data_IF_480330148067
#
_entry.id   IF_480330148067
#
_cell.length_a   1.000
_cell.length_b   1.000
_cell.length_c   1.000
_cell.angle_alpha   90.00
_cell.angle_beta   90.00
_cell.angle_gamma   90.00
#
_symmetry.space_group_name_H-M   'P 1'
#
loop_
_entity.id
_entity.type
_entity.pdbx_description
1 polymer ?
#
# COMPACT_ATOMS: atom_id res chain seq x y z
N UNK A 1 13.03 7.24 30.54
CA UNK A 1 12.37 7.38 29.48
C UNK A 1 11.07 6.91 30.00
N UNK A 2 9.86 7.56 29.50
CA UNK A 2 8.05 6.69 29.01
C UNK A 2 8.85 6.58 27.87
N UNK A 3 8.28 4.85 27.95
CA UNK A 3 7.95 4.28 26.82
C UNK A 3 6.67 4.45 26.03
N UNK A 4 6.88 5.22 24.98
CA UNK A 4 5.79 5.84 23.62
C UNK A 4 5.50 4.78 22.86
N UNK A 5 4.61 3.70 22.92
CA UNK A 5 4.43 2.21 21.72
C UNK A 5 3.47 2.85 21.41
N UNK A 6 2.90 2.67 20.27
CA UNK A 6 1.74 3.26 19.28
C UNK A 6 1.25 2.00 18.00
N UNK A 7 0.55 1.48 18.10
CA UNK A 7 -0.09 0.13 17.20
C UNK A 7 -0.58 1.22 15.78
N UNK A 8 -0.30 0.11 14.94
CA UNK A 8 -0.64 0.30 13.73
C UNK A 8 -1.60 -0.47 13.19
N UNK A 9 -2.90 -0.80 12.72
CA UNK A 9 -3.63 -2.08 12.55
C UNK A 9 -4.03 -1.26 11.09
N UNK A 10 -3.40 -2.64 9.96
CA UNK A 10 -4.36 -2.76 9.07
C UNK A 10 -5.55 -3.64 8.99
N UNK A 11 -6.61 -3.55 8.32
CA UNK A 11 -7.85 -4.51 7.80
C UNK A 11 -7.31 -4.92 6.23
N UNK A 12 -6.65 -5.17 5.65
CA UNK A 12 -6.37 -6.02 4.60
C UNK A 12 -7.32 -6.91 3.48
N UNK A 13 -7.27 -7.34 2.86
CA UNK A 13 -7.98 -8.14 2.15
C UNK A 13 -7.64 -9.15 2.23
N UNK A 14 -6.59 -9.97 2.44
CA UNK A 14 -6.23 -11.30 2.82
C UNK A 14 -5.73 -11.88 4.39
N UNK A 15 -4.82 -10.58 4.89
CA UNK A 15 -4.36 -10.90 6.27
C UNK A 15 -5.05 -9.16 6.94
N UNK A 16 -5.04 -9.63 8.21
CA UNK A 16 -5.47 -8.55 9.20
C UNK A 16 -3.62 -8.24 9.50
N UNK A 17 -3.13 -6.84 9.81
CA UNK A 17 -1.73 -6.75 10.67
C UNK A 17 -1.88 -5.74 11.56
N UNK A 18 -1.26 -6.28 12.45
CA UNK A 18 -1.15 -5.42 13.55
C UNK A 18 0.24 -4.94 13.20
N UNK A 19 1.11 -3.82 13.60
CA UNK A 19 2.83 -3.60 13.94
C UNK A 19 2.50 -2.50 15.36
N UNK A 20 3.33 -2.92 15.97
CA UNK A 20 3.72 -2.18 17.31
C UNK A 20 5.08 -1.72 17.45
N UNK A 21 4.80 -0.23 17.26
CA UNK A 21 6.01 0.46 17.65
C UNK A 21 6.44 1.28 18.65
N UNK A 22 8.05 1.37 18.96
CA UNK A 22 8.59 2.68 20.07
C UNK A 22 9.06 3.35 19.65
N UNK A 23 8.28 4.52 20.32
CA UNK A 23 9.14 6.19 19.91
C UNK A 23 9.86 6.51 20.56
N UNK A 24 10.59 5.67 21.99
CA UNK A 24 11.62 6.25 23.02
C UNK A 24 12.63 6.82 22.79
N UNK A 25 12.95 6.43 21.41
CA UNK A 25 14.58 7.16 20.92
C UNK A 25 14.31 8.59 20.54
N UNK A 26 15.23 9.24 20.55
CA UNK A 26 15.27 10.39 19.41
C UNK A 26 15.41 10.41 18.28
N UNK A 27 14.23 10.79 17.70
CA UNK A 27 14.00 10.99 16.14
C UNK A 27 14.05 9.42 15.30
N UNK A 28 13.14 8.42 16.15
CA UNK A 28 13.74 7.07 15.32
C UNK A 28 12.44 6.27 15.93
N UNK A 29 12.03 5.35 14.60
CA UNK A 29 10.26 4.44 14.74
C UNK A 29 10.98 3.29 14.75
N UNK A 30 10.86 2.32 15.49
CA UNK A 30 11.43 0.70 15.60
C UNK A 30 10.08 0.12 15.73
N UNK A 31 10.03 -1.02 14.91
CA UNK A 31 8.73 -2.05 15.37
C UNK A 31 9.13 -3.05 16.09
N UNK A 32 9.01 -3.39 17.24
CA UNK A 32 8.94 -4.00 17.79
C UNK A 32 8.03 -5.77 18.06
N UNK A 33 6.82 -5.51 17.38
CA UNK A 33 6.15 -6.75 17.04
C UNK A 33 5.66 -6.61 16.01
N UNK A 34 5.10 -7.44 15.15
CA UNK A 34 4.45 -7.57 13.80
C UNK A 34 3.35 -8.71 14.07
N UNK A 35 2.04 -8.84 14.48
CA UNK A 35 1.01 -9.65 14.40
C UNK A 35 0.01 -10.05 12.95
N UNK A 36 0.42 -10.90 12.29
CA UNK A 36 -0.80 -11.38 11.39
C UNK A 36 -1.87 -11.87 11.26
N UNK A 37 -2.80 -11.96 10.95
CA UNK A 37 -3.70 -13.18 10.85
C UNK A 37 -4.57 -12.94 9.75
N UNK A 38 -4.58 -14.47 9.28
CA UNK A 38 -5.36 -14.39 7.90
C UNK A 38 -6.94 -14.70 8.10
N UNK A 39 -7.80 -13.60 7.24
CA UNK A 39 -8.82 -13.93 7.23
C UNK A 39 -9.56 -13.84 6.36
N UNK A 40 -9.04 -13.59 4.85
CA UNK A 40 -9.40 -13.63 3.24
C UNK A 40 -11.11 -12.82 2.76
N UNK A 41 -10.75 -11.52 4.08
CA UNK A 41 -12.35 -10.36 3.18
C UNK A 41 -12.50 -10.42 2.14
N UNK A 42 -11.17 -10.59 1.06
CA UNK A 42 -11.31 -10.08 -0.25
C UNK A 42 -12.13 -11.07 -1.17
N UNK A 43 -12.28 -11.77 -0.36
CA UNK A 43 -13.15 -13.25 -1.42
C UNK A 43 -14.08 -13.13 -1.48
N UNK A 44 -14.91 -12.75 -0.83
CA UNK A 44 -16.27 -12.35 -0.28
C UNK A 44 -16.64 -11.02 -1.00
N UNK A 45 -15.87 -10.16 -0.80
CA UNK A 45 -15.64 -8.81 -1.42
C UNK A 45 -15.71 -9.02 -2.89
N UNK A 46 -15.16 -9.44 -3.33
CA UNK A 46 -14.87 -9.33 -4.94
C UNK A 46 -15.44 -10.52 -5.73
N UNK A 47 -16.27 -11.73 -5.52
CA UNK A 47 -16.71 -12.72 -5.79
C UNK A 47 -18.20 -12.27 -5.45
N UNK A 48 -18.37 -11.76 -4.61
CA UNK A 48 -20.06 -12.04 -3.74
C UNK A 48 -20.72 -9.84 -3.40
N UNK A 49 -19.94 -9.16 -3.53
CA UNK A 49 -19.89 -8.04 -3.22
C UNK A 49 -20.31 -7.51 -1.77
N UNK A 50 -20.14 -8.73 -0.75
CA UNK A 50 -20.69 -8.33 0.31
C UNK A 50 -19.92 -9.62 1.16
N UNK A 51 -19.38 -8.71 2.48
CA UNK A 51 -18.47 -9.59 3.76
C UNK A 51 -19.42 -10.16 4.37
N UNK A 52 -19.32 -11.82 4.04
CA UNK A 52 -20.79 -12.87 5.30
C UNK A 52 -20.24 -12.50 6.46
N UNK A 53 -21.28 -12.75 7.98
CA UNK A 53 -20.84 -12.90 8.67
C UNK A 53 -20.34 -13.47 9.39
N UNK A 54 -19.83 -14.98 9.01
CA UNK A 54 -18.83 -15.84 9.63
C UNK A 54 -17.53 -14.92 9.29
N UNK A 55 -16.71 -14.11 8.18
CA UNK A 55 -15.85 -13.40 8.24
C UNK A 55 -15.94 -12.01 9.20
N UNK A 56 -16.98 -11.87 9.06
CA UNK A 56 -17.39 -10.37 10.35
C UNK A 56 -16.75 -10.85 11.69
N UNK A 57 -17.62 -12.25 12.15
CA UNK A 57 -17.11 -12.96 13.41
C UNK A 57 -15.78 -13.09 13.81
N UNK A 58 -14.65 -13.64 12.60
CA UNK A 58 -13.57 -14.01 12.69
C UNK A 58 -12.73 -12.38 12.74
N UNK A 59 -13.83 -11.66 12.16
CA UNK A 59 -12.74 -10.65 11.93
C UNK A 59 -12.78 -9.47 13.55
N UNK A 60 -14.12 -9.86 14.00
CA UNK A 60 -14.10 -9.26 15.53
C UNK A 60 -13.45 -9.99 16.44
N UNK A 61 -12.88 -11.03 16.54
CA UNK A 61 -12.41 -11.84 16.84
C UNK A 61 -10.84 -11.75 16.95
N UNK A 62 -10.26 -11.25 15.86
CA UNK A 62 -9.47 -11.07 15.56
C UNK A 62 -8.45 -9.26 16.05
N UNK A 63 -9.78 -8.88 16.00
CA UNK A 63 -9.44 -7.11 16.90
C UNK A 63 -9.76 -7.15 18.16
N UNK A 64 -10.39 -8.07 18.45
CA UNK A 64 -10.44 -8.48 20.09
C UNK A 64 -8.98 -8.49 21.06
N UNK A 65 -8.82 -9.58 20.21
CA UNK A 65 -7.07 -10.09 20.32
C UNK A 65 -6.17 -9.27 20.23
N UNK A 66 -6.51 -8.82 19.42
CA UNK A 66 -5.52 -7.55 18.74
C UNK A 66 -5.38 -6.23 20.37
N UNK A 67 -6.77 -5.65 20.37
CA UNK A 67 -6.94 -4.89 21.67
C UNK A 67 -6.48 -5.50 23.19
N UNK A 68 -6.36 -6.49 23.18
CA UNK A 68 -5.67 -7.48 24.26
C UNK A 68 -4.03 -7.45 24.38
N UNK A 69 -3.82 -7.16 23.02
CA UNK A 69 -2.15 -7.42 23.01
C UNK A 69 -1.78 -5.65 23.12
N UNK A 70 -2.35 -4.91 22.38
CA UNK A 70 -2.17 -3.60 22.61
C UNK A 70 -2.09 -3.07 23.97
N UNK A 71 -3.22 -3.87 24.96
CA UNK A 71 -2.65 -3.38 26.33
C UNK A 71 -1.36 -4.27 27.07
N UNK A 72 -1.20 -5.34 26.78
CA UNK A 72 0.09 -5.84 27.39
C UNK A 72 1.34 -5.02 26.78
N UNK A 73 1.21 -4.26 25.53
CA UNK A 73 2.30 -3.61 25.31
C UNK A 73 2.41 -2.36 25.81
N UNK A 74 1.38 -2.08 26.38
CA UNK A 74 0.80 -0.62 27.06
C UNK A 74 0.85 0.45 26.03
N UNK A 75 0.38 0.22 24.90
CA UNK A 75 0.22 1.01 23.74
C UNK A 75 -0.92 2.15 23.65
N UNK A 76 0.08 3.12 23.82
CA UNK A 76 -1.02 4.56 24.54
C UNK A 76 -1.93 5.61 23.15
N UNK A 77 -1.34 4.64 21.95
CA UNK A 77 -2.55 5.10 21.15
C UNK A 77 -2.45 4.05 19.76
N UNK A 78 -3.49 3.89 18.75
CA UNK A 78 -3.52 3.32 17.85
C UNK A 78 -4.18 3.67 16.40
N UNK A 79 -4.03 3.23 15.69
CA UNK A 79 -4.26 3.74 14.16
C UNK A 79 -5.21 2.56 13.62
N UNK A 80 -6.55 2.04 12.94
CA UNK A 80 -6.52 1.10 12.32
C UNK A 80 -7.32 1.57 11.45
N UNK A 81 -7.03 1.17 10.09
CA UNK A 81 -7.46 1.40 8.68
C UNK A 81 -7.97 0.06 7.57
N UNK A 82 -9.21 0.09 7.04
CA UNK A 82 -9.73 -0.64 6.02
C UNK A 82 -9.42 -0.19 4.45
N UNK A 83 -8.53 -0.71 4.29
CA UNK A 83 -8.26 -0.61 2.53
C UNK A 83 -9.39 -1.63 1.76
N UNK A 84 -9.14 -2.15 0.22
CA UNK A 84 -9.66 -2.25 -0.79
C UNK A 84 -10.76 -3.17 -0.49
N UNK A 85 -10.51 -4.55 0.40
CA UNK A 85 -11.76 -5.14 0.74
C UNK A 85 -13.18 -4.26 1.69
N UNK A 86 -13.09 -3.63 2.75
CA UNK A 86 -13.59 -2.99 3.40
C UNK A 86 -14.31 -1.88 2.56
N UNK A 87 -13.70 -0.96 2.01
CA UNK A 87 -13.67 0.07 1.25
C UNK A 87 -14.82 -0.30 -0.06
N UNK A 88 -14.87 -1.44 -0.55
CA UNK A 88 -15.25 -2.13 -1.89
C UNK A 88 -16.75 -2.78 -1.68
N UNK A 89 -17.16 -3.53 -0.70
CA UNK A 89 -17.88 -3.92 0.19
C UNK A 89 -19.48 -3.35 0.22
N UNK A 90 -20.76 -3.51 0.04
CA UNK A 90 -21.88 -2.98 0.13
C UNK A 90 -22.41 -2.82 1.39
N UNK A 91 -21.49 -4.17 2.03
CA UNK A 91 -22.31 -3.54 4.22
C UNK A 91 -20.82 -3.20 4.61
N UNK A 92 -20.35 -2.43 4.27
CA UNK A 92 -19.40 -1.63 5.00
C UNK A 92 -19.62 -0.73 6.33
N UNK A 93 -21.03 0.19 6.08
CA UNK A 93 -21.49 0.45 7.52
C UNK A 93 -21.69 -0.22 8.64
N UNK A 94 -21.87 -1.48 8.13
CA UNK A 94 -22.16 -2.78 9.06
C UNK A 94 -21.22 -3.03 9.86
N UNK A 95 -20.45 -3.48 9.08
CA UNK A 95 -19.01 -3.59 9.42
C UNK A 95 -18.63 -2.71 10.56
N UNK A 96 -18.34 -1.51 10.00
CA UNK A 96 -17.78 -0.44 10.85
C UNK A 96 -18.55 -0.45 12.16
N UNK A 97 -19.83 -0.57 12.32
CA UNK A 97 -20.80 -0.58 13.20
C UNK A 97 -20.26 -1.73 14.20
N UNK A 98 -20.23 -3.17 13.38
CA UNK A 98 -20.36 -4.02 14.34
C UNK A 98 -18.73 -4.27 15.14
N UNK A 99 -18.01 -3.91 14.45
CA UNK A 99 -16.16 -4.29 14.56
C UNK A 99 -16.52 -3.01 16.02
N UNK A 100 -16.64 -1.83 16.12
CA UNK A 100 -16.69 -0.93 16.82
C UNK A 100 -17.22 -1.46 17.85
N UNK A 101 -18.62 -1.66 17.95
CA UNK A 101 -19.84 -2.04 19.19
C UNK A 101 -18.92 -3.32 19.92
N UNK A 102 -18.37 -4.26 18.64
CA UNK A 102 -17.94 -5.51 19.56
C UNK A 102 -16.06 -5.72 20.05
N UNK A 103 -15.55 -4.81 19.36
CA UNK A 103 -14.19 -4.90 19.71
C UNK A 103 -13.74 -3.14 20.56
N UNK A 104 -14.14 -2.75 20.43
CA UNK A 104 -13.88 -1.24 21.05
C UNK A 104 -13.12 -0.46 20.06
N UNK A 105 -12.78 -1.24 19.13
CA UNK A 105 -11.34 -0.68 17.73
C UNK A 105 -12.32 0.12 16.50
N UNK A 106 -11.76 1.47 16.76
CA UNK A 106 -12.69 2.00 15.32
C UNK A 106 -11.81 1.80 14.63
N UNK A 107 -12.37 1.20 13.39
CA UNK A 107 -11.40 1.29 11.88
C UNK A 107 -11.67 2.36 10.93
N UNK A 108 -11.29 2.90 10.46
CA UNK A 108 -11.48 4.10 9.66
C UNK A 108 -11.39 3.74 8.30
N UNK A 109 -11.86 4.21 7.05
CA UNK A 109 -12.03 3.32 5.45
C UNK A 109 -11.00 4.62 4.96
N UNK A 110 -9.46 3.99 4.18
CA UNK A 110 -9.14 4.76 3.62
C UNK A 110 -9.41 5.03 1.93
N UNK A 111 -9.58 6.29 1.79
CA UNK A 111 -9.77 6.31 0.22
C UNK A 111 -8.30 5.63 -0.27
N UNK A 112 -8.59 5.51 -1.76
CA UNK A 112 -7.24 5.55 -2.60
C UNK A 112 -6.01 6.08 -2.58
N UNK A 113 -6.50 7.42 -2.29
CA UNK A 113 -5.69 8.36 -2.40
C UNK A 113 -5.02 8.58 -1.06
N UNK A 114 -5.66 8.20 0.24
CA UNK A 114 -5.11 8.18 1.40
C UNK A 114 -3.76 7.11 1.87
N UNK A 115 -4.39 5.70 1.46
CA UNK A 115 -3.48 4.66 1.44
C UNK A 115 -2.44 5.06 0.61
N UNK A 116 -2.51 5.39 -0.40
CA UNK A 116 -0.94 5.73 -1.23
C UNK A 116 -0.59 6.97 -0.39
N UNK A 117 -1.26 7.72 -0.14
CA UNK A 117 -0.04 8.80 0.82
C UNK A 117 0.52 8.14 1.94
N UNK A 118 0.08 7.23 2.77
CA UNK A 118 0.47 6.24 3.80
C UNK A 118 1.61 5.54 3.09
N UNK A 119 1.71 4.91 1.92
CA UNK A 119 2.09 3.78 1.31
C UNK A 119 3.92 4.93 0.68
N UNK A 120 3.51 6.37 0.35
CA UNK A 120 4.81 6.61 0.34
C UNK A 120 5.49 7.04 1.30
N UNK A 121 5.02 7.29 3.05
CA UNK A 121 5.49 7.16 4.02
C UNK A 121 5.81 6.22 4.53
N UNK A 122 5.46 4.90 4.25
CA UNK A 122 6.32 4.05 4.33
C UNK A 122 7.17 3.59 3.88
N UNK A 123 7.49 4.01 2.54
CA UNK A 123 8.82 4.00 1.94
C UNK A 123 9.61 5.29 2.01
N UNK A 124 9.48 6.55 2.78
CA UNK A 124 10.24 7.32 3.18
C UNK A 124 10.97 7.42 4.15
N UNK A 125 10.29 6.43 5.25
CA UNK A 125 10.59 5.79 6.69
C UNK A 125 11.86 5.40 6.45
N UNK A 126 12.19 4.59 5.02
CA UNK A 126 13.97 4.21 4.80
C UNK A 126 15.12 5.27 4.28
N UNK A 127 14.34 6.84 4.45
CA UNK A 127 15.55 7.56 4.70
C UNK A 127 16.37 7.79 3.10
N UNK A 128 17.37 7.68 3.56
CA UNK A 128 18.37 8.32 2.15
C UNK A 128 17.97 7.63 0.94
N UNK A 129 18.13 6.07 1.20
CA UNK A 129 17.69 5.22 0.06
C UNK A 129 16.50 5.28 -0.73
N UNK A 130 15.42 6.21 -0.07
CA UNK A 130 14.36 6.61 -0.72
C UNK A 130 14.91 7.66 -1.77
N UNK A 131 14.83 8.83 -1.01
CA UNK A 131 15.86 10.18 -1.77
C UNK A 131 16.07 9.83 -3.13
N UNK A 132 17.62 9.05 -2.57
CA UNK A 132 18.51 8.69 -4.33
C UNK A 132 17.52 8.01 -5.15
N UNK A 133 16.69 7.44 -4.63
CA UNK A 133 15.89 6.46 -5.86
C UNK A 133 14.94 7.04 -6.72
N UNK A 134 13.95 8.45 -5.62
CA UNK A 134 13.10 9.50 -6.68
C UNK A 134 14.00 9.77 -7.14
N UNK A 135 15.06 10.71 -6.60
CA UNK A 135 15.36 11.51 -8.15
C UNK A 135 15.58 10.91 -9.08
N UNK A 136 15.82 9.63 -9.74
CA UNK A 136 15.52 9.58 -11.08
C UNK A 136 14.53 9.43 -10.98
N UNK A 137 13.62 8.67 -12.52
CA UNK A 137 12.22 8.36 -13.15
C UNK A 137 12.12 7.20 -12.42
N UNK A 138 11.39 7.13 -10.98
CA UNK A 138 11.00 5.93 -10.70
C UNK A 138 9.42 5.55 -10.56
N UNK A 139 8.48 4.39 -10.32
CA UNK A 139 7.82 4.20 -10.21
C UNK A 139 7.61 3.49 -8.88
N UNK A 140 6.62 3.85 -8.55
CA UNK A 140 6.33 2.84 -7.08
C UNK A 140 4.81 2.72 -6.76
N UNK A 141 5.29 1.14 -6.92
CA UNK A 141 3.87 -0.23 -7.39
C UNK A 141 3.35 -0.64 -5.65
N UNK A 142 2.19 0.05 -5.37
CA UNK A 142 1.77 -0.44 -4.41
C UNK A 142 0.54 -1.74 -4.69
N UNK A 143 0.80 -2.72 -4.60
CA UNK A 143 0.03 -4.04 -4.99
C UNK A 143 -0.70 -4.94 -4.56
N UNK A 144 -1.90 -4.48 -3.50
CA UNK A 144 -2.82 -5.00 -3.01
C UNK A 144 -3.66 -6.40 -3.42
N UNK A 145 -4.76 -6.61 -2.37
CA UNK A 145 -5.25 -7.84 -2.86
C UNK A 145 -6.82 -7.29 -4.05
N UNK A 146 -6.93 -5.91 -3.98
CA UNK A 146 -8.37 -5.35 -4.85
C UNK A 146 -7.56 -4.90 -6.24
N UNK A 147 -6.50 -4.16 -6.24
CA UNK A 147 -5.84 -3.25 -7.38
C UNK A 147 -5.17 -2.90 -7.08
N UNK A 148 -3.88 -2.61 -8.08
CA UNK A 148 -2.20 -1.92 -8.30
C UNK A 148 -2.40 -0.53 -8.47
N UNK A 149 -1.67 0.25 -7.28
CA UNK A 149 -1.23 1.59 -7.61
C UNK A 149 -0.26 1.90 -8.32
N UNK A 150 -0.30 2.59 -9.40
CA UNK A 150 0.95 3.21 -9.76
C UNK A 150 1.08 4.66 -9.97
N UNK A 151 2.65 5.20 -9.16
CA UNK A 151 2.92 6.18 -8.68
C UNK A 151 4.08 6.69 -10.11
N UNK A 152 3.94 7.62 -10.29
CA UNK A 152 5.61 8.06 -11.53
C UNK A 152 6.23 9.29 -10.67
N UNK A 153 7.30 9.28 -10.14
CA UNK A 153 8.32 10.10 -9.73
C UNK A 153 9.11 10.68 -10.85
N UNK A 154 9.44 11.91 -10.84
CA UNK A 154 10.49 12.30 -11.64
C UNK A 154 11.44 13.44 -10.83
N UNK A 155 12.40 13.35 -10.96
CA UNK A 155 13.28 14.39 -9.90
C UNK A 155 12.56 14.69 -9.02
N UNK A 156 12.26 14.21 -8.02
CA UNK A 156 11.75 14.13 -6.63
C UNK A 156 10.31 14.29 -6.28
N UNK A 157 9.32 14.14 -7.59
CA UNK A 157 8.11 15.16 -7.84
C UNK A 157 7.51 14.01 -8.33
N UNK A 158 6.59 14.36 -7.85
CA UNK A 158 5.28 13.13 -8.10
C UNK A 158 4.88 13.81 -9.88
N UNK A 159 4.75 12.61 -11.04
CA UNK A 159 4.11 13.44 -11.72
C UNK A 159 3.08 12.81 -12.39
N UNK A 160 2.58 11.35 -11.45
CA UNK A 160 1.10 10.85 -12.08
C UNK A 160 1.24 9.94 -11.41
N UNK A 161 -0.44 9.34 -10.78
CA UNK A 161 -0.27 8.10 -10.31
C UNK A 161 -2.02 7.76 -10.56
N UNK A 162 -1.93 6.32 -11.15
CA UNK A 162 -3.59 5.62 -11.07
C UNK A 162 -3.65 4.16 -9.96
N UNK A 163 -5.10 4.06 -9.88
CA UNK A 163 -5.44 3.18 -9.55
C UNK A 163 -6.06 1.88 -10.94
N UNK A 164 -5.58 0.79 -10.92
CA UNK A 164 -5.94 -0.44 -11.45
C UNK A 164 -6.51 -1.32 -11.04
N UNK A 165 -7.52 -1.72 -11.61
CA UNK A 165 -8.20 -2.76 -10.44
C UNK A 165 -7.86 -4.14 -11.16
N UNK A 166 -6.07 -4.26 -10.73
CA UNK A 166 -5.39 -5.51 -10.96
C UNK A 166 -4.95 -6.45 -9.85
N UNK A 167 -5.92 -6.13 -8.81
CA UNK A 167 -5.38 -6.90 -7.42
C UNK A 167 -5.11 -8.04 -7.32
N UNK A 168 -4.40 -9.03 -6.81
CA UNK A 168 -3.98 -10.33 -6.60
C UNK A 168 -5.03 -11.54 -6.11
N UNK A 169 -5.95 -10.64 -5.05
CA UNK A 169 -6.82 -11.72 -4.72
C UNK A 169 -8.02 -11.71 -5.72
N UNK A 170 -8.57 -10.25 -6.64
CA UNK A 170 -9.40 -10.32 -7.60
C UNK A 170 -9.08 -11.14 -8.86
N UNK A 171 -7.58 -11.24 -9.36
CA UNK A 171 -7.31 -11.62 -9.90
C UNK A 171 -7.60 -13.24 -9.78
N UNK A 172 -7.14 -13.93 -8.43
CA UNK A 172 -7.38 -15.28 -7.80
C UNK A 172 -8.66 -15.45 -8.21
N UNK A 173 -9.39 -14.88 -7.98
CA UNK A 173 -10.97 -14.84 -7.76
C UNK A 173 -11.56 -15.46 -9.16
N UNK A 174 -10.90 -14.52 -10.30
CA UNK A 174 -11.30 -14.69 -11.59
C UNK A 174 -10.60 -16.16 -12.23
N UNK A 175 -9.47 -16.34 -11.64
CA UNK A 175 -8.93 -17.55 -12.32
C UNK A 175 -9.43 -19.15 -11.83
N UNK A 176 -10.13 -18.85 -10.30
CA UNK A 176 -10.81 -19.69 -10.06
C UNK A 176 -12.20 -19.56 -10.77
N UNK A 177 -12.99 -18.97 -11.21
CA UNK A 177 -13.92 -19.04 -11.90
C UNK A 177 -13.74 -19.57 -13.21
N UNK A 178 -12.52 -19.28 -13.68
CA UNK A 178 -12.03 -19.81 -15.56
C UNK A 178 -11.61 -20.87 -14.99
N UNK A 179 -11.72 -21.93 -13.90
CA UNK A 179 -11.25 -23.27 -13.31
C UNK A 179 -9.69 -23.20 -14.28
N UNK A 180 -8.92 -22.09 -14.17
CA UNK A 180 -7.37 -22.24 -14.48
C UNK A 180 -6.43 -23.15 -14.04
N UNK A 181 -5.68 -24.05 -14.73
CA UNK A 181 -4.83 -24.66 -14.23
C UNK A 181 -3.52 -24.06 -13.93
N UNK A 182 -2.51 -24.32 -12.41
CA UNK A 182 -1.59 -23.78 -12.90
C UNK A 182 -0.28 -23.34 -13.88
N UNK A 183 -0.58 -24.03 -15.35
CA UNK A 183 0.42 -24.31 -15.93
C UNK A 183 -0.08 -23.03 -17.30
N UNK A 184 -1.55 -22.72 -16.86
CA UNK A 184 -2.02 -21.27 -17.70
C UNK A 184 -2.14 -19.89 -16.74
N UNK A 185 -1.59 -20.13 -15.43
CA UNK A 185 -1.97 -19.04 -14.12
C UNK A 185 -1.42 -17.59 -15.28
N UNK A 186 -0.03 -18.00 -15.91
CA UNK A 186 0.52 -16.78 -16.29
C UNK A 186 0.21 -16.39 -17.37
N UNK A 187 -0.36 -17.16 -17.95
CA UNK A 187 -0.85 -17.04 -19.42
C UNK A 187 -2.05 -15.81 -18.79
N UNK A 188 -3.27 -16.52 -18.62
CA UNK A 188 -4.36 -15.94 -18.42
C UNK A 188 -3.82 -14.45 -17.43
N UNK A 189 -2.92 -14.05 -16.03
CA UNK A 189 -3.39 -13.43 -15.57
C UNK A 189 -2.44 -12.02 -16.41
N UNK A 190 -1.22 -12.49 -17.40
CA UNK A 190 -0.96 -11.70 -18.27
C UNK A 190 -2.14 -11.37 -19.39
N UNK A 191 -3.08 -12.02 -19.56
CA UNK A 191 -4.10 -11.37 -20.71
C UNK A 191 -5.14 -10.73 -20.38
N UNK A 192 -5.62 -11.09 -19.22
CA UNK A 192 -6.24 -10.07 -17.75
C UNK A 192 -5.63 -8.49 -17.44
N UNK A 193 -4.63 -8.79 -17.30
CA UNK A 193 -3.74 -7.18 -17.35
C UNK A 193 -3.37 -6.42 -18.26
N UNK A 194 -3.27 -7.00 -19.22
CA UNK A 194 -2.88 -6.47 -20.94
C UNK A 194 -3.51 -5.04 -21.11
N UNK A 195 -5.06 -5.46 -20.85
CA UNK A 195 -6.05 -4.18 -21.96
C UNK A 195 -5.65 -3.34 -20.77
N UNK A 196 -5.60 -3.22 -19.39
CA UNK A 196 -5.34 -2.01 -18.48
C UNK A 196 -4.50 -1.47 -18.45
N UNK A 197 -3.57 -2.21 -18.55
CA UNK A 197 -1.90 -2.19 -18.83
C UNK A 197 -1.61 -1.57 -19.91
N UNK A 198 -2.07 -1.61 -21.20
CA UNK A 198 -2.24 -0.77 -22.31
C UNK A 198 -2.11 0.63 -22.49
N UNK A 199 -3.70 0.52 -21.98
CA UNK A 199 -4.37 1.68 -21.47
C UNK A 199 -3.43 2.88 -21.09
N UNK A 200 -2.83 2.33 -19.43
CA UNK A 200 -1.84 2.94 -18.27
C UNK A 200 -0.87 3.18 -19.83
N UNK A 201 -0.45 2.54 -20.18
CA UNK A 201 0.64 2.92 -21.14
C UNK A 201 0.41 4.30 -22.13
N UNK A 202 -0.46 4.38 -23.08
CA UNK A 202 -0.89 4.83 -23.39
C UNK A 202 -1.22 6.70 -22.93
N UNK A 203 -2.06 6.35 -21.80
CA UNK A 203 -3.06 7.64 -21.02
C UNK A 203 -1.73 8.33 -20.09
N UNK A 204 -1.00 7.52 -19.54
CA UNK A 204 -0.10 8.15 -18.39
C UNK A 204 1.52 7.80 -17.93
N UNK A 205 2.09 7.18 -19.17
CA UNK A 205 3.32 6.41 -18.85
C UNK A 205 3.81 7.06 -20.01
N UNK A 206 3.04 7.08 -21.32
CA UNK A 206 3.42 7.48 -22.80
C UNK A 206 5.09 6.75 -23.11
N UNK A 207 6.02 7.85 -23.30
CA UNK A 207 7.19 7.45 -24.03
C UNK A 207 8.08 7.61 -22.87
N UNK A 208 7.99 7.48 -21.10
CA UNK A 208 8.89 7.73 -20.63
C UNK A 208 9.21 6.36 -19.86
N UNK A 209 10.87 6.35 -20.19
CA UNK A 209 11.40 5.18 -19.49
C UNK A 209 11.72 5.16 -17.73
N UNK A 210 10.97 4.13 -16.87
CA UNK A 210 11.41 3.79 -16.01
C UNK A 210 12.27 3.28 -15.70
N UNK A 211 13.57 4.07 -14.88
CA UNK A 211 15.05 3.36 -14.25
C UNK A 211 14.65 2.13 -13.12
N UNK A 212 13.59 2.74 -12.31
CA UNK A 212 13.64 1.94 -11.00
C UNK A 212 11.77 1.54 -10.71
N UNK A 213 11.75 0.42 -9.75
CA UNK A 213 10.79 0.45 -9.65
C UNK A 213 10.56 0.25 -7.90
N UNK A 214 10.63 0.55 -7.17
CA UNK A 214 9.69 0.04 -5.80
C UNK A 214 8.27 -0.34 -5.67
N UNK A 215 8.33 -1.52 -4.67
CA UNK A 215 7.23 -2.16 -4.75
C UNK A 215 7.44 -1.97 -2.92
N UNK A 216 5.65 -1.71 -3.04
CA UNK A 216 4.91 -2.10 -1.50
C UNK A 216 4.35 -2.76 -1.59
N UNK A 217 4.37 -4.66 -1.44
CA UNK A 217 3.22 -5.28 -0.97
C UNK A 217 3.74 -6.30 0.17
N UNK A 218 2.75 -7.33 0.25
CA UNK A 218 2.47 -8.01 1.44
C UNK A 218 2.89 -9.81 0.52
N UNK A 219 3.08 -9.45 -0.41
CA UNK A 219 3.78 -10.84 -1.31
C UNK A 219 5.08 -11.12 -2.01
N UNK A 220 5.83 -9.89 -2.54
CA UNK A 220 7.45 -10.32 -3.45
C UNK A 220 8.12 -9.66 -1.87
N UNK A 221 7.87 -8.54 -1.40
CA UNK A 221 8.62 -7.36 -0.20
C UNK A 221 9.35 -8.76 0.34
N UNK A 222 8.16 -9.93 1.31
CA UNK A 222 8.98 -10.54 2.32
C UNK A 222 10.16 -11.67 1.53
N UNK A 223 10.17 -11.86 0.33
CA UNK A 223 11.26 -13.08 -0.36
C UNK A 223 12.27 -11.77 -0.79
N UNK A 224 12.09 -10.97 -1.41
CA UNK A 224 12.95 -10.01 -1.55
C UNK A 224 13.91 -9.29 -0.38
N UNK A 225 13.21 -9.03 0.85
CA UNK A 225 14.13 -9.33 2.31
C UNK A 225 14.59 -10.03 2.85
N UNK A 226 14.23 -11.20 2.64
CA UNK A 226 14.92 -12.15 3.36
C UNK A 226 15.99 -12.43 1.63
N UNK A 227 16.04 -12.43 0.74
CA UNK A 227 17.27 -12.37 -0.13
C UNK A 227 18.42 -11.45 -0.05
N UNK A 228 18.02 -10.26 0.68
CA UNK A 228 18.86 -8.89 0.77
C UNK A 228 19.86 -9.76 2.36
N UNK A 229 18.56 -10.26 3.42
CA UNK A 229 19.59 -10.56 4.49
C UNK A 229 20.65 -11.91 4.05
N UNK A 230 20.12 -12.98 3.30
CA UNK A 230 20.84 -14.13 2.78
C UNK A 230 22.10 -13.18 2.05
N UNK A 231 22.42 -12.39 0.86
CA UNK A 231 23.47 -11.64 0.79
C UNK A 231 23.91 -10.90 1.76
N UNK A 232 23.76 -10.51 2.58
CA UNK A 232 24.37 -9.55 4.04
C UNK A 232 24.24 -7.97 3.58
N UNK A 233 23.39 -7.78 2.14
CA UNK A 233 23.44 -6.38 2.29
C UNK A 233 22.86 -5.33 2.61
N UNK A 234 21.75 -6.38 3.69
CA UNK A 234 20.84 -5.39 3.89
C UNK A 234 19.93 -4.32 2.76
N UNK A 235 19.81 -4.23 1.75
CA UNK A 235 18.62 -3.66 0.70
C UNK A 235 18.66 -4.77 0.04
N UNK A 236 17.35 -4.57 -0.01
CA UNK A 236 15.88 -5.51 -1.22
C UNK A 236 16.23 -5.05 -2.17
N UNK A 237 16.96 -5.20 -2.75
CA UNK A 237 17.12 -4.58 -4.33
C UNK A 237 16.98 -5.54 -5.44
N UNK A 238 16.62 -6.28 -6.07
CA UNK A 238 16.51 -7.01 -6.90
C UNK A 238 16.63 -6.82 -8.00
N UNK A 239 17.50 -7.65 -8.77
CA UNK A 239 17.72 -7.35 -9.89
C UNK A 239 17.33 -8.62 -10.77
N UNK A 240 17.18 -8.43 -12.62
CA UNK A 240 16.83 -8.88 -13.58
C UNK A 240 16.91 -10.51 -13.56
N UNK A 241 17.89 -10.83 -13.21
CA UNK A 241 18.60 -12.26 -12.49
C UNK A 241 18.48 -12.97 -11.35
N UNK A 242 17.64 -12.29 -10.13
CA UNK A 242 17.42 -12.69 -8.82
C UNK A 242 15.50 -12.89 -9.76
N UNK A 243 15.52 -11.81 -9.80
CA UNK A 243 13.84 -11.95 -10.50
C UNK A 243 13.41 -13.02 -11.28
N UNK A 244 14.59 -13.56 -12.18
CA UNK A 244 14.46 -14.15 -13.37
C UNK A 244 14.10 -15.63 -12.50
N UNK A 245 15.16 -16.19 -11.89
CA UNK A 245 15.41 -17.11 -10.76
C UNK A 245 14.07 -17.36 -9.82
N UNK A 246 13.21 -15.95 -9.44
CA UNK A 246 11.77 -16.18 -8.77
C UNK A 246 10.93 -16.72 -9.57
N UNK A 247 10.86 -16.29 -10.88
CA UNK A 247 9.45 -16.73 -12.14
C UNK A 247 9.86 -18.29 -12.01
N UNK A 248 11.13 -18.63 -12.51
CA UNK A 248 11.39 -19.77 -12.58
C UNK A 248 10.92 -21.08 -11.79
N UNK A 249 11.74 -20.44 -10.48
CA UNK A 249 11.04 -21.59 -9.48
C UNK A 249 9.77 -21.48 -9.48
N UNK A 250 8.86 -20.31 -9.33
CA UNK A 250 7.31 -20.37 -9.65
C UNK A 250 6.71 -21.45 -10.31
N UNK A 251 7.34 -21.91 -11.59
CA UNK A 251 6.49 -22.29 -12.34
C UNK A 251 6.67 -23.53 -12.36
N UNK A 252 8.25 -23.75 -11.75
CA UNK A 252 8.82 -25.38 -12.28
C UNK A 252 8.48 -25.97 -10.93
N UNK A 253 8.55 -25.59 -9.88
CA UNK A 253 8.89 -25.95 -8.16
C UNK A 253 7.01 -26.41 -7.62
N UNK A 254 6.58 -27.44 -6.62
CA UNK A 254 5.41 -27.42 -6.44
C UNK A 254 5.11 -26.33 -5.29
N UNK A 255 3.61 -25.93 -5.22
CA UNK A 255 3.27 -25.22 -3.78
C UNK A 255 3.90 -25.51 -2.38
N UNK A 256 3.54 -26.28 -1.81
CA UNK A 256 4.75 -26.85 -0.86
C UNK A 256 5.74 -26.89 -0.73
N UNK A 257 7.11 -27.25 -1.49
CA UNK A 257 8.69 -26.59 -1.67
C UNK A 257 8.37 -25.22 -1.67
N UNK A 258 7.64 -24.41 -2.41
CA UNK A 258 7.86 -22.95 -2.64
C UNK A 258 7.36 -22.45 -1.05
N UNK A 259 6.41 -22.72 -0.73
CA UNK A 259 6.01 -22.36 0.58
C UNK A 259 7.12 -22.38 2.01
N UNK A 260 7.55 -23.49 1.85
CA UNK A 260 8.74 -23.64 3.06
C UNK A 260 10.50 -22.75 2.46
N UNK A 261 10.38 -22.96 1.28
CA UNK A 261 11.47 -21.92 0.45
C UNK A 261 11.38 -20.11 0.98
N UNK A 262 10.12 -20.33 1.10
CA UNK A 262 9.71 -18.97 0.91
C UNK A 262 8.96 -18.60 2.28
N UNK A 263 9.27 -19.54 3.21
CA UNK A 263 8.23 -19.22 5.12
C UNK A 263 7.19 -18.48 4.77
N UNK A 264 6.44 -19.23 4.14
CA UNK A 264 5.20 -18.59 4.06
C UNK A 264 4.12 -19.89 3.88
N UNK A 265 2.10 -19.45 4.37
CA UNK A 265 1.61 -20.44 4.22
C UNK A 265 1.46 -20.89 2.48
N UNK A 266 0.72 -21.95 2.36
CA UNK A 266 1.23 -22.77 0.87
C UNK A 266 -0.52 -21.61 0.04
N UNK A 267 -1.19 -21.10 1.21
CA UNK A 267 -2.10 -21.01 0.16
C UNK A 267 -1.87 -19.24 -0.37
N UNK A 268 -1.07 -19.26 0.18
CA UNK A 268 0.04 -17.21 -0.18
C UNK A 268 0.82 -17.64 -1.45
N UNK A 269 1.32 -19.15 -1.61
CA UNK A 269 1.81 -19.10 -2.89
C UNK A 269 1.15 -18.54 -4.25
N UNK A 270 0.08 -19.04 -4.88
CA UNK A 270 -0.69 -18.59 -5.98
C UNK A 270 -0.66 -16.80 -6.36
N UNK A 271 -0.97 -16.46 -4.98
CA UNK A 271 -1.35 -14.77 -4.61
C UNK A 271 0.42 -14.15 -4.92
N UNK A 272 1.43 -14.91 -3.87
CA UNK A 272 2.67 -14.61 -4.76
C UNK A 272 3.20 -14.70 -6.25
N UNK A 273 2.73 -15.95 -6.78
CA UNK A 273 2.86 -16.25 -8.42
C UNK A 273 2.44 -14.68 -9.35
N UNK A 274 0.43 -14.96 -8.86
CA UNK A 274 0.18 -13.21 -9.10
C UNK A 274 0.87 -12.28 -9.06
N UNK A 275 1.27 -11.59 -7.85
CA UNK A 275 2.39 -10.65 -8.23
C UNK A 275 3.35 -10.28 -8.43
N UNK A 276 4.40 -11.56 -9.20
CA UNK A 276 5.19 -11.74 -9.76
C UNK A 276 4.91 -11.74 -11.41
N UNK A 277 4.17 -12.75 -11.64
CA UNK A 277 3.55 -11.71 -13.20
C UNK A 277 3.47 -10.18 -13.05
N UNK A 278 2.32 -9.83 -12.73
CA UNK A 278 2.02 -8.33 -12.59
C UNK A 278 3.33 -7.47 -12.35
N UNK A 279 4.31 -7.57 -11.39
CA UNK A 279 5.30 -7.18 -11.31
C UNK A 279 6.28 -6.88 -12.45
N UNK A 280 6.65 -8.47 -13.12
CA UNK A 280 7.47 -8.81 -14.57
C UNK A 280 6.59 -8.08 -15.69
N UNK A 281 5.43 -8.23 -15.65
CA UNK A 281 4.79 -7.42 -16.76
C UNK A 281 5.09 -5.81 -16.96
N UNK A 282 5.05 -5.04 -15.53
CA UNK A 282 4.90 -3.65 -15.67
C UNK A 282 6.53 -3.53 -15.29
N UNK A 283 7.30 -4.09 -15.12
CA UNK A 283 8.59 -3.83 -15.48
C UNK A 283 8.96 -3.50 -16.60
N UNK A 284 8.61 -4.98 -17.37
CA UNK A 284 8.96 -5.23 -19.30
C UNK A 284 7.96 -3.58 -19.30
N UNK A 285 7.16 -3.90 -19.63
CA UNK A 285 6.24 -2.10 -20.00
C UNK A 285 7.08 -1.00 -19.72
N UNK A 286 7.90 -0.76 -18.43
CA UNK A 286 8.63 0.44 -18.56
C UNK A 286 9.79 0.28 -18.47
N UNK A 287 10.34 -0.61 -19.33
CA UNK A 287 11.75 -0.71 -19.23
C UNK A 287 12.38 -0.44 -18.10
N UNK A 288 12.51 -1.31 -16.70
CA UNK A 288 12.86 -0.72 -15.33
C UNK A 288 14.50 -2.05 -15.02
N UNK A 289 15.10 -1.62 -14.74
CA UNK A 289 16.16 -2.14 -14.49
C UNK A 289 16.65 -2.95 -13.17
N UNK A 290 15.96 -1.56 -12.04
CA UNK A 290 16.06 -2.02 -10.77
C UNK A 290 14.49 -2.03 -10.00
N UNK A 291 14.26 -3.24 -9.38
CA UNK A 291 13.22 -3.77 -8.27
C UNK A 291 13.90 -3.16 -7.05
N UNK A 292 13.23 -2.44 -6.49
CA UNK A 292 13.63 -2.59 -5.18
C UNK A 292 12.24 -2.59 -3.56
N UNK A 293 11.89 -3.35 -3.04
CA UNK A 293 11.01 -3.63 -2.29
C UNK A 293 11.61 -4.01 -0.70
N UNK A 294 11.66 -2.71 -0.38
CA UNK A 294 11.70 -2.54 0.62
C UNK A 294 11.63 -2.92 2.35
N UNK A 295 10.60 -3.72 2.39
CA UNK A 295 9.73 -4.49 3.14
C UNK A 295 9.20 -3.64 3.95
N UNK A 296 8.70 -2.83 3.28
CA UNK A 296 7.26 -1.72 4.47
C UNK A 296 5.88 -2.11 4.29
N UNK A 297 5.13 -1.71 4.92
CA UNK A 297 3.74 -2.21 4.56
C UNK A 297 3.23 -0.68 5.28
N UNK A 298 1.75 -0.95 4.58
CA UNK A 298 0.97 0.17 5.02
C UNK A 298 1.12 0.48 6.43
N UNK A 299 1.28 -0.11 7.49
CA UNK A 299 1.63 -0.10 9.02
C UNK A 299 2.57 0.62 9.26
N UNK A 300 3.77 0.50 8.64
CA UNK A 300 4.98 1.36 8.36
C UNK A 300 4.52 3.06 8.52
N UNK A 301 3.39 3.48 7.73
CA UNK A 301 2.93 4.35 6.95
C UNK A 301 2.85 5.09 7.84
N UNK A 302 1.08 4.26 8.11
CA UNK A 302 0.62 4.71 9.41
C UNK A 302 1.29 5.14 10.77
N UNK A 303 2.33 4.70 11.28
CA UNK A 303 2.93 4.74 12.08
C UNK A 303 3.97 6.12 12.19
N UNK A 304 4.89 6.40 10.99
CA UNK A 304 5.48 7.33 10.53
C UNK A 304 4.39 8.28 10.37
N UNK A 305 3.36 8.69 9.93
CA UNK A 305 2.59 9.57 9.85
C UNK A 305 2.36 10.12 11.48
N UNK A 306 1.77 8.79 12.22
CA UNK A 306 1.46 9.50 13.53
C UNK A 306 2.50 10.03 14.62
N UNK A 307 3.99 9.87 13.96
CA UNK A 307 5.25 10.12 14.74
C UNK A 307 5.22 11.65 14.28
N UNK A 308 4.95 12.10 12.53
CA UNK A 308 5.85 13.06 11.89
C UNK A 308 4.55 14.29 13.13
N UNK A 309 3.24 13.54 12.61
CA UNK A 309 2.46 14.80 13.57
C UNK A 309 2.39 15.13 14.76
N UNK A 310 2.56 14.05 15.71
CA UNK A 310 3.37 13.91 16.99
C UNK A 310 4.55 14.55 17.29
N UNK A 311 5.36 14.86 16.47
CA UNK A 311 7.00 15.74 16.47
C UNK A 311 7.67 14.60 16.84
N UNK A 312 7.20 13.49 16.50
CA UNK A 312 7.88 12.52 17.67
C UNK A 312 9.73 12.06 16.59
N UNK A 313 9.21 11.84 15.34
CA UNK A 313 9.96 12.23 13.93
C UNK A 313 10.27 13.72 13.34
N UNK A 314 11.69 13.74 12.47
CA UNK A 314 11.27 14.70 11.87
C UNK A 314 10.95 14.08 10.02
N UNK A 315 10.10 14.62 9.36
CA UNK A 315 9.87 14.68 8.09
C UNK A 315 11.10 14.56 6.54
N UNK A 316 11.47 13.22 6.38
CA UNK A 316 12.58 13.38 5.41
C UNK A 316 11.85 13.96 4.07
N UNK A 317 11.06 14.04 3.78
CA UNK A 317 10.12 14.74 2.31
C UNK A 317 9.06 15.17 2.47
N UNK A 318 8.79 15.70 1.61
CA UNK A 318 6.97 16.66 1.83
C UNK A 318 6.37 16.51 0.77
N UNK A 319 5.34 15.81 0.50
CA UNK A 319 4.79 14.68 0.10
C UNK A 319 3.03 15.78 -0.10
N UNK A 320 3.42 17.15 0.80
CA UNK A 320 2.12 18.02 0.27
C UNK A 320 2.68 18.57 -1.08
N UNK A 321 4.23 18.82 -1.20
CA UNK A 321 3.81 18.86 -2.46
C UNK A 321 4.01 18.32 -4.11
N UNK A 322 4.64 17.09 -3.51
CA UNK A 322 4.11 15.82 -4.40
C UNK A 322 1.97 16.22 -4.84
N UNK A 323 1.55 16.58 -4.03
CA UNK A 323 -0.36 16.17 -4.04
C UNK A 323 -0.41 17.17 -4.98
N UNK A 324 0.13 18.99 -4.48
CA UNK A 324 -0.12 19.73 -5.61
C UNK A 324 0.61 19.77 -6.73
N UNK A 325 1.34 19.33 -6.97
CA UNK A 325 2.38 18.94 -8.15
C UNK A 325 1.18 17.85 -8.93
N UNK A 326 0.94 16.74 -8.60
CA UNK A 326 -0.10 15.83 -8.91
C UNK A 326 -1.37 16.29 -9.84
N UNK A 327 -1.93 17.48 -8.08
CA UNK A 327 -3.08 17.99 -8.68
C UNK A 327 -3.19 19.10 -9.86
N UNK A 328 -1.76 19.69 -10.03
CA UNK A 328 -1.33 20.29 -11.39
C UNK A 328 -1.07 19.88 -12.47
N UNK A 329 -0.36 18.71 -12.38
CA UNK A 329 -0.80 17.74 -13.57
C UNK A 329 -1.81 17.26 -14.24
N UNK A 330 -2.61 16.88 -13.50
CA UNK A 330 -4.09 16.40 -13.56
C UNK A 330 -4.55 17.67 -14.50
N UNK A 331 -4.87 18.82 -13.65
CA UNK A 331 -5.55 19.89 -14.56
C UNK A 331 -4.89 20.29 -15.80
N UNK A 332 -3.68 20.38 -16.14
CA UNK A 332 -2.88 20.71 -17.45
C UNK A 332 -3.70 19.56 -18.04
N UNK A 333 -3.48 18.00 -17.88
CA UNK A 333 -4.59 17.02 -18.80
C UNK A 333 -5.46 17.33 -19.29
N UNK A 334 -6.26 18.17 -18.62
CA UNK A 334 -7.55 18.07 -18.82
C UNK A 334 -8.52 19.87 -19.47
N UNK A 335 -6.94 20.01 -19.72
CA UNK A 335 -7.03 21.69 -20.27
C UNK A 335 -7.72 23.03 -19.04
N UNK A 336 -7.30 22.77 -17.60
CA UNK A 336 -7.73 22.88 -16.85
C UNK A 336 -7.28 24.59 -16.81
N UNK A 337 -7.65 25.54 -16.67
CA UNK A 337 -7.38 27.06 -16.50
C UNK A 337 -6.43 27.56 -14.88
N UNK A 338 -5.34 27.42 -15.34
CA UNK A 338 -4.34 28.04 -14.42
C UNK A 338 -4.56 28.79 -13.24
N UNK A 339 -4.84 30.19 -13.97
CA UNK A 339 -5.49 31.36 -13.16
C UNK A 339 -6.73 31.32 -12.77
N UNK A 340 -7.76 30.15 -12.80
CA UNK A 340 -8.85 30.38 -11.94
C UNK A 340 -8.64 29.11 -10.94
N UNK A 341 -8.30 27.96 -11.05
CA UNK A 341 -7.36 27.63 -9.84
C UNK A 341 -6.90 28.25 -8.96
N UNK A 342 -5.59 29.39 -8.98
CA UNK A 342 -5.03 30.04 -8.55
C UNK A 342 -5.79 31.19 -7.66
N UNK A 343 -7.04 31.58 -8.21
CA UNK A 343 -8.08 32.53 -7.45
C UNK A 343 -8.85 31.77 -6.86
N UNK A 344 -9.25 30.89 -6.70
CA UNK A 344 -9.92 29.80 -6.14
C UNK A 344 -9.06 29.36 -4.72
N UNK A 345 -7.90 28.68 -5.15
CA UNK A 345 -7.11 28.63 -4.16
C UNK A 345 -6.84 30.02 -2.97
N UNK A 346 -6.41 30.89 -3.51
CA UNK A 346 -6.37 32.37 -2.70
C UNK A 346 -7.49 32.70 -2.17
N UNK A 347 -8.65 31.84 -2.67
CA UNK A 347 -10.53 32.79 -1.85
C UNK A 347 -10.08 31.51 -0.98
N UNK A 348 -10.35 30.12 -0.97
CA UNK A 348 -10.63 29.28 -0.18
C UNK A 348 -9.71 29.38 0.77
N UNK A 349 -8.53 29.38 0.45
CA UNK A 349 -7.19 29.60 2.01
C UNK A 349 -7.58 30.81 3.00
N UNK A 350 -8.07 31.70 2.07
CA UNK A 350 -7.88 32.90 2.85
C UNK A 350 -9.19 32.79 4.11
N UNK A 351 -10.56 32.13 3.13
CA UNK A 351 -11.85 31.90 4.22
C UNK A 351 -10.94 31.08 5.11
N UNK A 352 -10.14 29.98 4.77
CA UNK A 352 -10.37 28.81 5.67
C UNK A 352 -9.20 29.59 7.10
N UNK A 353 -8.03 30.14 6.54
CA UNK A 353 -7.14 30.52 7.46
C UNK A 353 -7.67 31.71 8.08
N UNK A 354 -8.70 32.69 7.50
CA UNK A 354 -9.59 33.51 8.69
C UNK A 354 -10.38 32.80 9.53
N UNK A 355 -11.10 31.54 9.83
CA UNK A 355 -12.12 31.06 10.01
C UNK A 355 -11.89 29.94 10.95
N UNK A 356 -10.08 29.73 10.93
CA UNK A 356 -9.27 28.81 11.62
C UNK A 356 -10.29 28.44 13.10
N UNK A 357 -10.59 29.70 14.13
CA UNK A 357 -10.86 29.77 15.29
C UNK A 357 -12.80 28.98 15.48
N UNK A 358 -13.10 29.07 14.29
CA UNK A 358 -14.79 28.66 14.24
C UNK A 358 -14.56 26.76 13.64
N UNK A 359 -13.75 26.85 12.32
CA UNK A 359 -14.02 24.92 12.22
C UNK A 359 -13.19 24.54 13.12
N UNK A 360 -12.16 24.72 13.13
CA UNK A 360 -11.13 24.13 14.08
C UNK A 360 -10.35 23.37 13.54
N UNK A 361 -10.36 22.83 12.27
CA UNK A 361 -9.52 22.36 10.85
C UNK A 361 -8.23 22.21 11.25
N UNK A 362 -7.02 21.42 10.94
CA UNK A 362 -5.99 21.62 10.73
C UNK A 362 -5.54 21.51 9.48
N UNK A 363 -4.26 21.04 9.03
CA UNK A 363 -3.55 21.47 7.47
C UNK A 363 -3.50 20.54 6.47
N UNK A 364 -4.34 19.28 7.20
CA UNK A 364 -5.07 18.25 6.04
C UNK A 364 -6.52 18.65 5.79
N UNK A 365 -6.89 18.74 5.98
CA UNK A 365 -7.88 19.47 5.32
C UNK A 365 -7.61 20.78 4.73
N UNK A 366 -6.62 21.68 5.18
CA UNK A 366 -6.10 22.51 4.40
C UNK A 366 -5.89 22.25 3.07
N UNK A 367 -4.67 21.29 2.94
CA UNK A 367 -4.45 20.55 1.33
C UNK A 367 -5.57 20.39 0.66
N UNK A 368 -6.71 19.76 1.28
CA UNK A 368 -7.60 19.39 0.52
C UNK A 368 -9.00 20.48 -0.53
N UNK A 369 -8.13 22.23 -0.10
CA UNK A 369 -8.47 22.88 -0.87
C UNK A 369 -7.75 23.64 -1.83
N UNK A 370 -7.02 22.75 -2.15
CA UNK A 370 -5.73 22.94 -3.70
C UNK A 370 -5.98 21.64 -3.91
N UNK A 371 -6.45 20.53 -3.97
CA UNK A 371 -6.91 19.14 -4.94
C UNK A 371 -8.34 19.69 -5.31
#
# INVERSE_FOLDING_TARGET
MSVKTFAAIDVGSFELTMKIFDFSGKNTMREIDCIRQRIDLGSDTYANGKISNEKMDDLCHTLKEFAQIMESYKVIAYKAYGTSAIRETENTLILQDQIEQRTGIRVEILSNSEQRFLDYKSIASKGETFRRIIEEKTAILDIGGGSIQISLFDKDTLVSTQNLRLGVLRLQELLNHLNAGSTQMEQLVDELATAQLDDYKKLYLKDREIKNIIIVDDYLSPWAVRKAHERGDGNAMVDSKAFYQLMEALRTRGTTELAKRMDIAEEKVPLVYISAVLTKRIAELMGAALIWAPGVTLCDGIAYEYAEQNKLLRGEHDFTEDIIACAMNISKRYNGSTRRADTLEHITTTIFDSMKKVHGMGQRERLYLFV
#
